data_IF_492322827740
#
_entry.id   IF_492322827740
#
_cell.length_a   1.000
_cell.length_b   1.000
_cell.length_c   1.000
_cell.angle_alpha   90.00
_cell.angle_beta   90.00
_cell.angle_gamma   90.00
#
_symmetry.space_group_name_H-M   'P 1'
#
loop_
_entity.id
_entity.type
_entity.pdbx_description
1 polymer ?
#
# COMPACT_ATOMS: atom_id res chain seq x y z
N UNK A 1 -6.19 9.52 6.17
CA UNK A 1 -8.20 10.18 6.64
C UNK A 1 -7.69 11.74 6.63
N UNK A 2 -7.12 12.25 7.66
CA UNK A 2 -7.26 13.52 8.41
C UNK A 2 -6.74 14.30 6.85
N UNK A 3 -5.54 14.14 6.26
CA UNK A 3 -5.41 15.16 5.29
C UNK A 3 -6.33 15.35 4.23
N UNK A 4 -7.09 13.91 3.82
CA UNK A 4 -8.21 14.00 2.70
C UNK A 4 -9.78 14.79 3.22
N UNK A 5 -9.97 14.45 4.20
CA UNK A 5 -11.12 14.93 4.83
C UNK A 5 -11.05 16.82 5.00
N UNK A 6 -9.87 17.27 5.56
CA UNK A 6 -9.42 18.51 5.45
C UNK A 6 -9.35 19.20 4.29
N UNK A 7 -9.70 18.43 3.07
CA UNK A 7 -9.23 19.06 1.79
C UNK A 7 -10.70 18.20 0.54
N UNK A 8 -11.58 17.98 1.61
CA UNK A 8 -12.59 17.53 0.52
C UNK A 8 -12.82 18.34 -0.75
N UNK A 9 -12.98 19.70 0.03
CA UNK A 9 -13.76 21.05 -1.31
C UNK A 9 -13.09 20.66 -2.45
N UNK A 10 -11.63 20.49 -2.26
CA UNK A 10 -10.48 20.39 -3.39
C UNK A 10 -10.64 19.00 -3.88
N UNK A 11 -10.68 18.00 -3.50
CA UNK A 11 -10.94 16.48 -4.01
C UNK A 11 -12.21 16.08 -3.43
N UNK A 12 -13.37 16.14 -4.29
CA UNK A 12 -14.54 15.04 -3.17
C UNK A 12 -14.34 13.56 -3.61
N UNK A 13 -13.55 13.16 -2.97
CA UNK A 13 -13.32 11.68 -3.16
C UNK A 13 -14.90 11.01 -3.20
N UNK A 14 -15.42 10.19 -3.06
CA UNK A 14 -16.39 9.36 -2.72
C UNK A 14 -16.05 7.75 -2.36
N UNK A 15 -14.92 6.75 -2.90
CA UNK A 15 -14.96 5.91 -2.34
C UNK A 15 -13.49 6.03 -2.38
N UNK A 16 -13.14 4.97 -1.18
CA UNK A 16 -11.40 4.87 -1.28
C UNK A 16 -11.37 3.19 -1.37
N UNK A 17 -10.68 2.45 -1.83
CA UNK A 17 -10.34 0.92 -1.82
C UNK A 17 -9.20 0.84 -1.24
N UNK A 18 -8.47 -0.05 0.02
CA UNK A 18 -7.82 -0.44 0.09
C UNK A 18 -7.55 -1.93 0.32
N UNK A 19 -6.82 -2.43 -1.23
CA UNK A 19 -6.29 -3.38 -1.73
C UNK A 19 -5.57 -4.23 -0.87
N UNK A 20 -5.21 -5.49 -0.34
CA UNK A 20 -4.19 -6.50 0.07
C UNK A 20 -3.84 -7.86 -0.13
N UNK A 21 -2.71 -8.53 -0.08
CA UNK A 21 -2.66 -9.75 -0.27
C UNK A 21 -3.47 -10.54 1.13
N UNK A 22 -3.71 -11.98 0.79
CA UNK A 22 -3.83 -12.75 1.90
C UNK A 22 -2.99 -13.29 3.02
N UNK A 23 -1.69 -12.88 2.87
CA UNK A 23 -1.21 -12.47 4.10
C UNK A 23 -0.98 -11.37 5.23
N UNK A 24 -1.48 -10.22 4.17
CA UNK A 24 -2.08 -9.06 5.33
C UNK A 24 -3.40 -9.07 5.62
N UNK A 25 -4.37 -10.00 5.38
CA UNK A 25 -5.62 -9.40 5.79
C UNK A 25 -5.77 -9.67 7.15
N UNK A 26 -5.34 -10.31 8.14
CA UNK A 26 -5.14 -9.64 9.56
C UNK A 26 -5.34 -8.37 9.65
N UNK A 27 -4.29 -7.47 8.99
CA UNK A 27 -3.87 -6.31 9.56
C UNK A 27 -4.77 -5.45 8.49
N UNK A 28 -5.30 -5.55 7.75
CA UNK A 28 -5.82 -5.07 6.28
C UNK A 28 -7.22 -4.60 7.81
N UNK A 29 -8.10 -5.84 7.96
CA UNK A 29 -9.25 -6.17 8.98
C UNK A 29 -9.35 -5.02 10.30
N UNK A 30 -8.43 -5.11 10.36
CA UNK A 30 -7.54 -4.32 12.29
C UNK A 30 -8.10 -2.83 11.66
N UNK A 31 -7.13 -2.53 10.37
CA UNK A 31 -7.06 -0.91 9.87
C UNK A 31 -7.81 -0.32 9.18
N UNK A 32 -8.61 -1.20 8.27
CA UNK A 32 -10.01 -1.31 7.73
C UNK A 32 -11.06 -0.09 8.15
N UNK A 33 -11.47 -0.61 9.28
CA UNK A 33 -12.55 -0.31 10.65
C UNK A 33 -12.51 1.44 10.47
N UNK A 34 -11.23 1.46 11.05
CA UNK A 34 -10.62 2.97 11.63
C UNK A 34 -10.94 4.32 10.16
N UNK A 35 -10.44 3.74 8.82
CA UNK A 35 -11.14 5.03 8.11
C UNK A 35 -12.32 5.12 8.43
N UNK A 36 -12.98 4.20 7.87
CA UNK A 36 -14.65 4.23 7.99
C UNK A 36 -15.21 5.27 9.06
N UNK A 37 -14.75 4.86 10.36
CA UNK A 37 -15.33 5.62 11.46
C UNK A 37 -14.35 7.12 11.29
N UNK A 38 -13.76 7.51 10.50
CA UNK A 38 -12.44 8.85 10.39
C UNK A 38 -13.93 9.74 9.38
N UNK A 39 -14.57 8.95 8.10
CA UNK A 39 -15.12 9.70 7.59
C UNK A 39 -16.61 9.71 7.95
N UNK A 40 -17.05 8.56 8.47
CA UNK A 40 -18.21 9.10 9.58
C UNK A 40 -18.18 10.17 10.25
N UNK A 41 -17.20 10.73 10.73
CA UNK A 41 -17.29 11.58 12.15
C UNK A 41 -17.09 12.93 11.06
N UNK A 42 -17.20 13.10 9.94
CA UNK A 42 -16.28 14.09 9.00
C UNK A 42 -17.38 14.65 8.35
N UNK A 43 -18.86 13.99 8.18
CA UNK A 43 -19.76 14.49 7.98
C UNK A 43 -20.27 14.08 6.09
N UNK A 44 -18.86 13.70 5.49
CA UNK A 44 -19.11 13.39 4.21
C UNK A 44 -19.13 12.13 3.93
N UNK A 45 -19.88 12.16 2.84
CA UNK A 45 -20.07 10.37 2.49
C UNK A 45 -19.27 9.43 1.65
N UNK A 46 -18.11 8.92 2.24
CA UNK A 46 -17.16 8.51 1.94
C UNK A 46 -16.93 6.63 1.98
N UNK A 47 -17.08 6.29 1.53
CA UNK A 47 -16.91 4.77 1.42
C UNK A 47 -15.64 3.84 1.34
N UNK A 48 -15.47 3.38 2.27
CA UNK A 48 -14.03 2.41 2.29
C UNK A 48 -14.66 1.20 2.28
N UNK A 49 -13.61 0.57 0.99
CA UNK A 49 -13.43 -1.27 0.36
C UNK A 49 -12.20 -1.52 0.95
N UNK A 50 -12.43 -2.60 1.39
CA UNK A 50 -10.94 -3.67 1.56
C UNK A 50 -11.21 -5.00 0.45
N UNK A 51 -10.58 -5.40 0.17
CA UNK A 51 -10.54 -6.62 -0.84
C UNK A 51 -8.94 -7.00 -1.06
N UNK A 52 -9.25 -8.63 -1.15
CA UNK A 52 -8.17 -9.30 -1.45
C UNK A 52 -7.45 -9.35 -2.93
N UNK A 53 -8.50 -8.77 -3.59
CA UNK A 53 -8.66 -8.59 -5.25
C UNK A 53 -8.43 -7.03 -5.45
N UNK A 54 -6.85 -6.77 -6.10
CA UNK A 54 -6.73 -5.68 -6.35
C UNK A 54 -7.31 -5.11 -7.93
N UNK A 55 -7.88 -6.22 -9.01
CA UNK A 55 -8.38 -5.64 -9.89
C UNK A 55 -9.39 -5.49 -9.84
N UNK A 56 -10.33 -5.64 -8.39
CA UNK A 56 -11.64 -5.03 -8.79
C UNK A 56 -11.44 -3.43 -7.97
N UNK A 57 -10.53 -3.32 -7.41
CA UNK A 57 -10.31 -1.53 -6.81
C UNK A 57 -9.60 -0.68 -7.63
N UNK A 58 -9.26 -1.64 -8.96
CA UNK A 58 -8.44 -0.79 -10.24
C UNK A 58 -9.59 -0.40 -10.81
N UNK A 59 -10.82 -1.10 -11.10
CA UNK A 59 -11.82 -0.81 -11.96
C UNK A 59 -12.52 0.92 -11.70
N UNK A 60 -12.19 1.56 -12.82
CA UNK A 60 -12.78 2.91 -13.04
C UNK A 60 -11.92 3.95 -11.91
N UNK A 61 -10.82 3.43 -11.07
CA UNK A 61 -10.18 4.31 -10.47
C UNK A 61 -9.55 5.19 -11.25
N UNK A 62 -9.82 6.33 -10.73
CA UNK A 62 -9.12 7.65 -11.10
C UNK A 62 -8.11 8.13 -10.80
N UNK A 63 -7.44 7.89 -9.51
CA UNK A 63 -6.56 7.24 -8.70
C UNK A 63 -5.64 6.38 -8.39
N UNK A 64 -4.66 5.85 -8.56
CA UNK A 64 -3.72 4.46 -8.13
C UNK A 64 -2.67 4.94 -6.92
N UNK A 65 -2.47 5.05 -5.43
CA UNK A 65 -1.35 4.83 -4.86
C UNK A 65 -0.80 3.54 -4.50
N UNK A 66 0.33 3.16 -4.27
CA UNK A 66 1.09 2.11 -4.06
C UNK A 66 1.77 2.47 -3.00
N UNK A 67 1.75 1.47 -1.64
CA UNK A 67 2.60 1.63 -0.63
C UNK A 67 2.41 0.49 0.44
N UNK A 68 2.19 -0.87 -0.58
CA UNK A 68 2.71 -2.18 -0.17
C UNK A 68 4.19 -2.83 0.01
N UNK A 69 4.69 -3.55 0.83
CA UNK A 69 5.65 -4.31 1.32
C UNK A 69 5.81 -5.85 0.69
N UNK A 70 6.55 -5.92 -0.50
CA UNK A 70 6.76 -7.45 -1.00
C UNK A 70 7.27 -8.10 -0.34
N UNK A 71 6.62 -9.42 -0.24
CA UNK A 71 7.38 -10.24 1.66
C UNK A 71 7.48 -9.66 2.60
N UNK A 72 6.52 -8.55 2.95
CA UNK A 72 6.47 -8.20 4.10
C UNK A 72 7.55 -7.65 4.91
N UNK A 73 7.48 -7.84 6.36
CA UNK A 73 8.98 -7.16 6.80
C UNK A 73 9.94 -8.10 7.33
N UNK A 74 9.49 -9.37 6.87
CA UNK A 74 11.13 -10.32 7.38
C UNK A 74 11.85 -10.31 5.62
N UNK A 75 11.59 -9.92 4.37
CA UNK A 75 12.50 -9.75 3.51
C UNK A 75 13.46 -8.25 3.41
N UNK A 76 12.51 -7.22 4.68
CA UNK A 76 13.11 -5.72 5.25
C UNK A 76 14.54 -6.51 5.79
N UNK A 77 14.18 -7.34 6.88
CA UNK A 77 15.33 -8.08 7.61
C UNK A 77 16.50 -8.19 7.28
N UNK A 78 16.19 -9.44 6.28
CA UNK A 78 17.20 -9.63 5.56
C UNK A 78 18.05 -8.95 4.30
N UNK A 79 17.00 -7.99 3.66
CA UNK A 79 17.86 -7.23 2.82
C UNK A 79 18.55 -6.25 3.82
N UNK A 80 18.62 -5.50 5.19
CA UNK A 80 19.70 -5.59 6.12
C UNK A 80 20.92 -6.35 6.82
N UNK A 81 20.29 -7.68 7.17
CA UNK A 81 20.99 -8.28 7.66
C UNK A 81 22.43 -8.82 6.75
N UNK A 82 21.41 -9.16 5.75
CA UNK A 82 22.73 -10.09 4.93
C UNK A 82 23.76 -8.80 4.23
N UNK A 83 23.57 -7.27 3.65
CA UNK A 83 24.70 -6.52 3.39
C UNK A 83 25.49 -6.84 4.89
N UNK A 84 24.92 -6.18 6.01
CA UNK A 84 25.87 -6.43 7.19
C UNK A 84 27.12 -7.89 7.21
N UNK A 85 26.50 -9.42 6.96
CA UNK A 85 27.34 -10.03 6.98
C UNK A 85 27.93 -9.95 6.16
N UNK A 86 28.28 -9.20 5.22
CA UNK A 86 29.46 -8.74 4.14
C UNK A 86 30.52 -7.86 4.89
N UNK A 87 29.50 -7.30 5.69
CA UNK A 87 30.43 -5.72 6.16
C UNK A 87 30.14 -4.64 5.26
N UNK A 88 28.90 -4.99 4.87
CA UNK A 88 28.60 -3.40 4.18
C UNK A 88 27.35 -2.65 4.68
N UNK A 89 27.06 -1.71 4.60
CA UNK A 89 25.73 -1.26 5.27
C UNK A 89 24.56 -1.76 5.10
N UNK A 90 23.76 -2.13 5.92
CA UNK A 90 22.64 -2.91 5.71
C UNK A 90 21.61 -1.76 6.19
N UNK A 91 21.00 -1.28 4.81
CA UNK A 91 19.86 -0.27 4.85
C UNK A 91 18.82 -0.03 3.80
N UNK A 92 17.55 -0.49 3.43
CA UNK A 92 16.62 -0.73 2.83
C UNK A 92 16.40 0.24 1.50
N UNK A 93 17.11 1.33 1.41
CA UNK A 93 16.70 1.79 0.31
C UNK A 93 17.76 2.63 0.00
N UNK A 94 19.11 2.07 0.15
CA UNK A 94 20.51 2.17 -0.46
C UNK A 94 21.26 1.11 -0.20
N UNK A 95 22.16 0.77 -1.10
CA UNK A 95 23.09 -0.07 -1.61
C UNK A 95 22.39 -1.36 -1.52
N UNK A 96 23.15 -2.51 -1.50
CA UNK A 96 22.58 -3.98 -1.79
C UNK A 96 20.79 -3.84 -1.50
N UNK A 97 20.33 -3.09 -0.25
CA UNK A 97 19.38 -3.56 -0.04
C UNK A 97 18.24 -2.85 -0.52
N UNK A 98 18.50 -1.51 -1.45
CA UNK A 98 17.96 -1.00 -2.43
C UNK A 98 17.50 -1.67 -3.87
N UNK A 99 18.64 -2.33 -4.17
CA UNK A 99 18.31 -3.37 -5.43
C UNK A 99 17.47 -4.63 -4.68
N UNK A 100 18.03 -4.93 -3.49
CA UNK A 100 16.92 -6.75 -2.94
C UNK A 100 15.50 -5.87 -3.00
N UNK A 101 15.09 -4.47 -2.90
CA UNK A 101 13.65 -3.74 -2.98
C UNK A 101 13.35 -3.71 -4.33
N UNK A 102 14.29 -3.40 -4.90
CA UNK A 102 13.99 -3.00 -6.30
C UNK A 102 13.33 -4.56 -7.16
N UNK A 103 14.00 -5.53 -7.21
CA UNK A 103 14.00 -6.62 -7.80
C UNK A 103 12.56 -6.83 -7.29
N UNK A 104 12.34 -7.02 -6.12
CA UNK A 104 10.63 -7.56 -5.73
C UNK A 104 9.67 -6.83 -5.72
N UNK A 105 9.63 -5.47 -6.11
CA UNK A 105 8.40 -4.69 -5.92
C UNK A 105 8.39 -4.21 -7.00
N UNK A 106 9.24 -4.10 -8.31
CA UNK A 106 9.15 -3.63 -9.61
C UNK A 106 8.19 -4.53 -10.79
N UNK A 107 8.27 -5.88 -10.55
CA UNK A 107 7.54 -6.79 -11.01
C UNK A 107 5.90 -6.48 -10.69
N UNK A 108 5.52 -6.42 -9.68
CA UNK A 108 4.26 -6.30 -9.00
C UNK A 108 3.83 -4.45 -9.33
N UNK A 109 4.62 -3.56 -9.32
CA UNK A 109 4.06 -2.76 -9.85
C UNK A 109 3.78 -2.63 -11.36
N UNK A 110 4.56 -3.40 -12.20
CA UNK A 110 4.23 -3.39 -13.42
C UNK A 110 3.11 -4.61 -14.21
N UNK A 111 2.92 -5.32 -13.03
CA UNK A 111 1.91 -6.28 -12.74
C UNK A 111 0.43 -5.36 -12.42
N UNK A 112 0.60 -4.03 -11.87
CA UNK A 112 -0.33 -3.16 -11.39
C UNK A 112 -0.78 -2.69 -12.39
N UNK A 113 0.58 -2.28 -13.08
CA UNK A 113 0.08 -0.93 -14.61
C UNK A 113 0.01 -1.95 -15.44
N UNK A 114 -0.27 -2.88 -15.72
CA UNK A 114 -0.88 -3.72 -17.07
C UNK A 114 -2.80 -3.56 -16.52
N UNK A 115 -2.88 -4.16 -15.31
CA UNK A 115 -4.17 -4.36 -14.79
C UNK A 115 -5.10 -2.75 -15.23
N UNK A 116 -4.45 -1.71 -14.97
CA UNK A 116 -4.63 -0.65 -15.18
C UNK A 116 -5.14 -0.18 -16.46
N UNK A 117 -4.61 -0.69 -17.97
CA UNK A 117 -4.96 -0.76 -19.20
C UNK A 117 -5.94 -1.03 -19.99
#
# INVERSE_FOLDING_TARGET
MEGFTKRYTDLPIKEIWLPDVPAGKEKQDIIAAMPQKMWDASGYDVKIHSTLDWTEALKNADFVTTQFRVEQLSARILAQAIPVSYRLLGQETKEPGEIFKALRTIPVILAIVEDMK
#
